data_IF_953771848490
#
_entry.id   IF_953771848490
#
_cell.length_a   1.000
_cell.length_b   1.000
_cell.length_c   1.000
_cell.angle_alpha   90.00
_cell.angle_beta   90.00
_cell.angle_gamma   90.00
#
_symmetry.space_group_name_H-M   'P 1'
#
loop_
_entity.id
_entity.type
_entity.pdbx_description
1 polymer ?
#
# COMPACT_ATOMS: atom_id res chain seq x y z
N UNK A 1 -8.38 10.98 20.88
CA UNK A 1 -7.55 11.50 20.25
C UNK A 1 -7.69 10.89 18.69
N UNK A 2 -7.54 12.55 18.09
CA UNK A 2 -8.53 12.26 16.85
C UNK A 2 -7.18 12.79 15.69
N UNK A 3 -5.94 12.10 15.51
CA UNK A 3 -4.93 11.93 15.08
C UNK A 3 -5.07 11.68 13.52
N UNK A 4 -6.04 10.36 13.31
CA UNK A 4 -5.64 9.53 12.35
C UNK A 4 -5.99 10.00 11.13
N UNK A 5 -7.27 10.99 10.73
CA UNK A 5 -8.10 11.78 9.85
C UNK A 5 -7.57 12.61 9.02
N UNK A 6 -6.37 12.90 9.36
CA UNK A 6 -5.58 14.05 8.44
C UNK A 6 -4.41 13.31 7.65
N UNK A 7 -4.27 12.27 8.09
CA UNK A 7 -2.87 11.76 6.65
C UNK A 7 -4.00 10.31 5.60
N UNK A 8 -3.97 11.08 4.35
CA UNK A 8 -4.77 10.41 3.28
C UNK A 8 -3.62 9.45 2.83
N UNK A 9 -3.94 8.35 2.26
CA UNK A 9 -3.08 7.46 1.47
C UNK A 9 -3.54 7.24 0.00
N UNK A 10 -2.74 7.33 -0.91
CA UNK A 10 -3.37 6.66 -2.28
C UNK A 10 -2.53 4.90 -2.69
N UNK A 11 -3.70 4.60 -2.72
CA UNK A 11 -3.72 3.03 -2.88
C UNK A 11 -4.72 2.08 -4.00
N UNK A 12 -4.16 1.14 -4.51
CA UNK A 12 -5.12 0.28 -5.46
C UNK A 12 -6.25 0.11 -5.01
N UNK A 13 -6.10 0.00 -3.90
CA UNK A 13 -8.07 -0.34 -3.10
C UNK A 13 -8.60 1.13 -2.80
N UNK A 14 -7.85 2.05 -2.82
CA UNK A 14 -8.84 3.32 -2.56
C UNK A 14 -8.85 3.87 -4.27
N UNK A 15 -8.89 3.87 -4.99
CA UNK A 15 -8.45 4.12 -6.35
C UNK A 15 -9.67 4.92 -6.37
N UNK A 16 -11.04 4.16 -6.24
CA UNK A 16 -12.37 4.44 -7.47
C UNK A 16 -12.82 4.80 -5.96
N UNK A 17 -12.08 5.56 -4.51
CA UNK A 17 -13.02 5.90 -3.11
C UNK A 17 -13.62 7.27 -3.23
N UNK A 18 -14.30 7.37 -2.93
CA UNK A 18 -15.20 8.97 -2.69
C UNK A 18 -14.62 9.88 -1.78
N UNK A 19 -13.41 9.03 -0.93
CA UNK A 19 -13.14 9.50 -0.02
C UNK A 19 -11.81 8.97 0.42
N UNK A 20 -10.64 9.56 0.69
CA UNK A 20 -9.57 8.96 0.68
C UNK A 20 -9.21 8.91 2.34
N UNK A 21 -9.48 9.59 3.31
CA UNK A 21 -8.98 10.27 4.19
C UNK A 21 -9.53 9.08 5.54
N UNK A 22 -8.81 8.90 6.49
CA UNK A 22 -9.35 7.63 6.87
C UNK A 22 -10.29 7.53 8.24
N UNK A 23 -10.99 8.88 8.25
CA UNK A 23 -12.00 9.78 9.15
C UNK A 23 -12.79 10.02 8.53
N UNK A 24 -14.07 10.79 9.16
CA UNK A 24 -15.34 11.11 8.66
C UNK A 24 -15.73 12.39 8.79
N UNK A 25 -14.46 13.20 9.48
CA UNK A 25 -14.02 14.79 9.94
C UNK A 25 -13.47 15.73 8.26
N UNK A 26 -12.75 14.80 7.33
CA UNK A 26 -12.71 15.35 6.57
C UNK A 26 -12.71 14.83 4.99
N UNK A 27 -13.61 15.33 4.56
CA UNK A 27 -13.70 14.95 3.14
C UNK A 27 -12.79 15.59 1.94
N UNK A 28 -12.18 14.78 0.90
CA UNK A 28 -11.87 14.64 -0.25
C UNK A 28 -12.74 15.66 -1.34
N UNK A 29 -12.70 16.74 -1.23
CA UNK A 29 -13.89 18.12 -2.09
C UNK A 29 -13.02 18.34 -3.39
N UNK A 30 -14.03 19.01 -4.48
CA UNK A 30 -13.38 19.07 -5.49
C UNK A 30 -14.23 18.43 -6.74
N UNK A 31 -14.04 18.64 -7.89
CA UNK A 31 -14.19 17.76 -8.98
C UNK A 31 -12.96 16.88 -9.16
N UNK A 32 -12.84 15.84 -9.43
CA UNK A 32 -11.92 14.58 -9.88
C UNK A 32 -12.50 13.88 -10.97
N UNK A 33 -11.59 13.01 -11.92
CA UNK A 33 -11.47 11.72 -12.55
C UNK A 33 -10.63 10.53 -12.36
N UNK A 34 -11.25 9.53 -11.97
CA UNK A 34 -10.40 8.32 -11.46
C UNK A 34 -10.03 7.21 -12.46
N UNK A 35 -8.95 7.40 -13.24
CA UNK A 35 -8.68 6.48 -14.17
C UNK A 35 -7.49 4.94 -14.08
N UNK A 36 -8.56 3.73 -14.05
CA UNK A 36 -7.49 2.76 -13.71
C UNK A 36 -7.54 1.46 -14.35
N UNK A 37 -7.08 0.49 -13.98
CA UNK A 37 -7.44 -0.80 -14.97
C UNK A 37 -6.89 -2.15 -13.60
N UNK A 38 -7.74 -3.18 -13.58
CA UNK A 38 -7.25 -4.01 -12.85
C UNK A 38 -7.61 -5.49 -14.08
N UNK A 39 -6.61 -6.10 -13.54
CA UNK A 39 -6.67 -7.69 -14.33
C UNK A 39 -6.28 -8.69 -13.77
N UNK A 40 -7.16 -9.52 -14.28
CA UNK A 40 -7.15 -10.95 -13.22
C UNK A 40 -6.91 -12.65 -14.21
N UNK A 41 -5.89 -12.96 -13.93
CA UNK A 41 -5.32 -13.99 -14.33
C UNK A 41 -5.93 -15.46 -13.46
N UNK A 42 -6.62 -16.50 -13.79
CA UNK A 42 -6.47 -17.49 -13.06
C UNK A 42 -6.72 -18.74 -14.32
N UNK A 43 -5.42 -19.34 -13.32
CA UNK A 43 -4.71 -20.71 -13.90
C UNK A 43 -5.11 -22.10 -13.74
N UNK A 44 -5.26 -22.88 -14.79
CA UNK A 44 -6.18 -23.63 -13.84
C UNK A 44 -5.92 -24.78 -12.94
N UNK A 45 -4.08 -24.83 -12.61
CA UNK A 45 -3.53 -25.44 -11.60
C UNK A 45 -3.60 -24.16 -10.30
N UNK A 46 -4.96 -23.63 -10.21
CA UNK A 46 -5.21 -22.77 -9.17
C UNK A 46 -4.17 -21.46 -8.98
N UNK A 47 -3.17 -21.21 -9.37
CA UNK A 47 -2.37 -19.80 -9.58
C UNK A 47 -3.43 -18.73 -9.80
N UNK A 48 -3.57 -17.67 -9.04
CA UNK A 48 -3.79 -16.03 -9.20
C UNK A 48 -3.11 -15.23 -9.49
N UNK A 49 -3.38 -14.68 -10.19
CA UNK A 49 -2.10 -13.23 -10.67
C UNK A 49 -3.29 -12.13 -10.92
N UNK A 50 -2.90 -10.96 -10.40
CA UNK A 50 -3.57 -9.88 -10.33
C UNK A 50 -2.49 -8.71 -10.07
N UNK A 51 -3.17 -7.82 -11.07
CA UNK A 51 -2.67 -6.73 -11.57
C UNK A 51 -3.64 -5.66 -11.52
N UNK A 52 -3.31 -4.13 -10.84
CA UNK A 52 -4.03 -2.73 -11.08
C UNK A 52 -3.03 -1.85 -11.08
N UNK A 53 -3.52 -1.19 -11.85
CA UNK A 53 -2.65 0.31 -12.07
C UNK A 53 -4.06 1.51 -12.59
N UNK A 54 -3.36 2.94 -12.16
CA UNK A 54 -4.29 3.83 -11.69
C UNK A 54 -3.54 5.05 -11.46
N UNK A 55 -4.68 6.02 -11.30
CA UNK A 55 -3.96 7.57 -11.45
C UNK A 55 -5.78 8.32 -11.07
N UNK A 56 -5.51 9.44 -10.62
CA UNK A 56 -6.25 10.06 -10.29
C UNK A 56 -5.65 12.03 -10.75
N UNK A 57 -7.03 12.71 -11.35
CA UNK A 57 -7.09 13.98 -12.24
C UNK A 57 -8.03 14.90 -11.31
N UNK A 58 -7.48 16.03 -11.07
CA UNK A 58 -8.23 17.05 -10.33
C UNK A 58 -8.27 18.26 -10.98
N UNK A 59 -9.63 18.86 -10.95
CA UNK A 59 -9.54 20.12 -12.09
C UNK A 59 -8.83 21.37 -11.17
N UNK A 60 -8.97 21.70 -9.76
CA UNK A 60 -8.24 22.38 -9.04
C UNK A 60 -7.11 21.54 -7.90
N UNK A 61 -6.50 22.45 -8.05
CA UNK A 61 -5.28 21.94 -6.65
C UNK A 61 -6.33 22.32 -5.15
N UNK A 62 -6.55 21.90 -4.43
CA UNK A 62 -7.36 22.22 -3.55
C UNK A 62 -6.11 22.76 -2.14
N UNK A 63 -5.06 22.30 -2.43
CA UNK A 63 -4.13 22.04 -1.46
C UNK A 63 -4.58 21.33 0.23
N UNK A 64 -5.48 20.23 0.22
CA UNK A 64 -5.86 19.69 0.73
C UNK A 64 -5.00 18.27 1.37
N UNK A 65 -4.28 18.03 0.62
CA UNK A 65 -2.82 17.08 0.77
C UNK A 65 -1.90 17.73 0.62
N UNK A 66 -1.20 17.22 1.94
CA UNK A 66 0.17 18.02 2.55
C UNK A 66 1.67 17.64 1.59
N UNK A 67 2.15 18.13 0.80
CA UNK A 67 3.24 17.66 0.36
C UNK A 67 4.32 17.44 0.84
N UNK A 68 4.05 17.76 2.00
CA UNK A 68 4.95 16.96 3.37
C UNK A 68 5.06 16.00 3.07
N UNK A 69 3.92 15.21 3.24
CA UNK A 69 3.70 13.49 3.45
C UNK A 69 3.94 12.61 2.47
N UNK A 70 4.38 13.18 1.46
CA UNK A 70 4.47 12.33 0.12
C UNK A 70 3.11 10.93 -0.04
N UNK A 71 2.33 11.42 -0.22
CA UNK A 71 0.74 11.16 -0.03
C UNK A 71 0.40 10.57 -1.71
N UNK A 72 1.11 11.14 -2.55
CA UNK A 72 1.09 10.81 -3.78
C UNK A 72 -0.16 11.65 -4.53
N UNK A 73 -0.89 12.77 -3.82
CA UNK A 73 -1.93 13.42 -3.88
C UNK A 73 -1.69 15.15 -4.11
N UNK A 74 -0.79 15.89 -3.49
CA UNK A 74 -0.29 17.08 -3.94
C UNK A 74 -0.57 17.68 -4.81
N UNK A 75 -1.15 17.14 -5.71
CA UNK A 75 -0.78 18.23 -7.31
C UNK A 75 -2.36 17.76 -8.19
N UNK A 76 -2.07 18.38 -8.82
CA UNK A 76 -3.52 18.11 -10.16
C UNK A 76 -3.91 16.86 -10.53
N UNK A 77 -2.55 16.41 -10.76
CA UNK A 77 -2.32 15.15 -11.27
C UNK A 77 -1.49 14.02 -10.18
N UNK A 78 -2.49 13.29 -9.58
CA UNK A 78 -1.68 12.68 -8.88
C UNK A 78 -0.54 11.25 -9.47
N UNK A 79 0.03 10.97 -8.68
CA UNK A 79 1.24 9.95 -9.02
C UNK A 79 0.53 8.67 -9.56
N UNK A 80 1.54 8.11 -9.67
CA UNK A 80 0.59 6.38 -10.63
C UNK A 80 0.45 5.32 -9.28
N UNK A 81 -0.34 4.82 -9.25
CA UNK A 81 -0.76 3.86 -8.15
C UNK A 81 -0.61 2.46 -8.89
N UNK A 82 0.42 1.09 -8.91
CA UNK A 82 0.27 0.27 -9.69
C UNK A 82 0.64 -0.65 -8.17
N UNK A 83 -0.06 -2.16 -8.54
CA UNK A 83 0.13 -3.70 -7.44
C UNK A 83 -0.25 -4.75 -8.49
N UNK A 84 0.58 -5.52 -7.69
CA UNK A 84 0.56 -6.88 -8.42
C UNK A 84 0.64 -7.69 -6.96
N UNK A 85 -0.04 -8.78 -7.41
CA UNK A 85 -0.43 -10.21 -6.65
C UNK A 85 -0.14 -11.36 -6.84
N UNK A 86 0.31 -12.00 -6.44
CA UNK A 86 -0.05 -13.92 -7.24
C UNK A 86 -0.15 -14.46 -5.70
N UNK A 87 -0.76 -15.23 -5.97
CA UNK A 87 -1.17 -16.35 -5.18
C UNK A 87 -1.47 -17.62 -5.61
N UNK A 88 -0.86 -18.77 -4.74
CA UNK A 88 -0.96 -20.07 -5.07
C UNK A 88 -1.80 -20.44 -4.54
N UNK A 89 -2.14 -21.69 -5.19
CA UNK A 89 -3.04 -22.63 -4.44
C UNK A 89 -2.37 -23.42 -3.24
N UNK A 90 -1.38 -23.57 -2.80
CA UNK A 90 -0.72 -24.04 -1.27
C UNK A 90 -0.58 -22.74 -0.11
N UNK A 91 -1.41 -21.50 -0.39
CA UNK A 91 -1.73 -20.94 0.91
C UNK A 91 -0.28 -19.86 0.84
N UNK A 92 0.18 -19.57 -0.46
CA UNK A 92 1.77 -18.85 -0.64
C UNK A 92 0.99 -17.23 -1.46
N UNK A 93 1.32 -16.21 -1.58
CA UNK A 93 0.58 -15.15 -1.29
C UNK A 93 1.78 -13.92 -1.11
N UNK A 94 2.34 -13.20 -3.22
CA UNK A 94 2.87 -11.98 -2.70
C UNK A 94 2.07 -11.12 -3.46
N UNK A 95 2.46 -10.29 -2.82
CA UNK A 95 1.90 -8.61 -3.62
C UNK A 95 2.49 -7.40 -3.51
N UNK A 96 2.82 -6.65 -4.34
CA UNK A 96 3.81 -5.59 -4.44
C UNK A 96 2.97 -4.43 -4.80
N UNK A 97 3.04 -3.51 -4.19
CA UNK A 97 2.78 -2.24 -4.43
C UNK A 97 3.74 -1.28 -4.80
N UNK A 98 3.62 -0.58 -5.59
CA UNK A 98 4.35 0.77 -5.92
C UNK A 98 3.26 2.34 -6.58
N UNK A 99 4.55 3.05 -5.84
CA UNK A 99 3.74 4.78 -6.08
C UNK A 99 4.87 5.23 -7.36
N UNK A 100 4.48 5.65 -8.41
CA UNK A 100 5.20 6.31 -8.79
C UNK A 100 5.19 7.79 -9.39
N UNK A 101 6.20 7.97 -9.31
CA UNK A 101 6.23 9.76 -9.42
C UNK A 101 5.48 10.43 -11.02
N UNK A 102 5.07 11.42 -11.22
CA UNK A 102 5.06 11.45 -12.55
C UNK A 102 6.17 11.67 -13.30
N UNK A 103 7.07 10.97 -13.04
CA UNK A 103 8.43 10.77 -14.44
C UNK A 103 8.33 9.56 -14.33
N UNK A 104 7.86 8.73 -13.54
CA UNK A 104 8.17 7.33 -13.09
C UNK A 104 8.86 6.37 -12.58
N UNK A 105 9.35 7.75 -11.07
CA UNK A 105 10.05 7.22 -10.39
C UNK A 105 9.39 6.72 -9.48
N UNK A 106 10.09 5.44 -9.10
CA UNK A 106 9.60 5.21 -7.38
C UNK A 106 9.17 5.72 -6.22
N UNK A 107 8.66 6.34 -5.79
CA UNK A 107 8.26 7.03 -4.32
C UNK A 107 8.08 6.00 -3.29
N UNK A 108 7.61 5.16 -3.57
CA UNK A 108 6.98 3.91 -2.45
C UNK A 108 6.86 2.60 -3.34
N UNK A 109 7.95 1.66 -2.49
CA UNK A 109 7.30 0.38 -2.63
C UNK A 109 7.29 -0.34 -1.47
N UNK A 110 6.24 -1.29 -1.32
CA UNK A 110 5.73 -2.24 -0.68
C UNK A 110 5.65 -3.44 -1.03
N UNK A 111 6.20 -4.40 -0.37
CA UNK A 111 6.30 -5.64 -0.62
C UNK A 111 5.64 -6.51 0.71
N UNK A 112 4.47 -7.33 0.38
CA UNK A 112 4.42 -8.28 1.32
C UNK A 112 4.17 -9.73 0.73
N UNK A 113 4.50 -10.83 1.26
CA UNK A 113 4.45 -11.84 1.48
C UNK A 113 3.88 -12.60 2.65
N UNK A 114 2.67 -13.51 2.10
CA UNK A 114 2.11 -13.99 3.44
C UNK A 114 1.81 -15.66 3.33
N UNK A 115 2.41 -16.45 4.21
CA UNK A 115 1.91 -17.46 3.95
C UNK A 115 1.10 -18.41 5.41
N UNK A 116 0.60 -19.11 4.65
CA UNK A 116 -0.18 -19.65 5.46
C UNK A 116 -0.91 -21.38 5.49
N UNK A 117 -0.69 -22.22 7.18
CA UNK A 117 -1.00 -23.50 7.13
C UNK A 117 -2.02 -23.62 8.10
N UNK A 118 -2.57 -24.35 8.09
CA UNK A 118 -3.84 -24.77 9.60
C UNK A 118 -2.92 -24.31 10.50
N UNK A 119 -1.66 -24.64 11.03
CA UNK A 119 -0.92 -24.91 12.34
C UNK A 119 -0.22 -23.10 12.02
N UNK A 120 0.02 -23.21 11.29
CA UNK A 120 1.51 -21.07 11.56
C UNK A 120 0.57 -20.37 10.07
N UNK A 121 0.82 -19.17 10.71
CA UNK A 121 0.64 -18.15 9.29
C UNK A 121 1.92 -17.13 9.91
N UNK A 122 2.88 -16.80 8.87
CA UNK A 122 3.85 -15.95 8.49
C UNK A 122 3.79 -15.03 7.71
N UNK A 123 3.93 -13.49 7.85
CA UNK A 123 3.70 -12.57 7.18
C UNK A 123 5.56 -11.71 7.57
N UNK A 124 5.89 -11.53 5.71
CA UNK A 124 6.62 -10.73 5.94
C UNK A 124 6.36 -9.65 5.27
N UNK A 125 6.18 -8.32 5.67
CA UNK A 125 6.54 -7.10 5.15
C UNK A 125 7.84 -6.61 4.55
N UNK A 126 7.80 -5.74 3.38
CA UNK A 126 9.43 -5.00 3.20
C UNK A 126 8.71 -3.69 2.64
N UNK A 127 8.73 -2.45 3.22
CA UNK A 127 8.49 -0.95 2.76
C UNK A 127 10.12 -0.57 2.32
N UNK A 128 10.18 0.13 1.63
CA UNK A 128 10.98 1.03 0.80
C UNK A 128 10.21 2.71 0.23
N UNK A 129 11.10 3.54 1.10
CA UNK A 129 10.34 5.11 0.77
C UNK A 129 11.73 5.61 -0.21
N UNK A 130 11.38 6.36 -0.76
CA UNK A 130 12.48 7.70 -1.31
C UNK A 130 12.98 8.92 -0.64
N UNK A 131 14.03 9.01 -0.77
CA UNK A 131 13.96 10.35 0.03
C UNK A 131 13.67 11.74 0.08
N UNK A 132 13.19 11.81 1.04
CA UNK A 132 12.15 13.59 0.88
C UNK A 132 12.97 14.05 1.79
N UNK A 133 13.44 15.09 0.94
CA UNK A 133 14.21 16.24 1.49
C UNK A 133 13.76 17.35 2.42
N UNK A 134 12.01 17.38 2.05
CA UNK A 134 11.22 18.06 2.71
C UNK A 134 11.06 17.68 3.96
N UNK A 135 10.89 16.26 4.27
CA UNK A 135 10.77 15.56 5.40
C UNK A 135 12.43 15.41 6.26
N UNK A 136 13.31 16.27 5.99
CA UNK A 136 14.48 15.70 6.49
C UNK A 136 14.81 14.03 6.68
N UNK A 137 14.33 13.38 5.42
CA UNK A 137 14.72 12.16 5.42
C UNK A 137 15.84 12.35 3.43
N UNK A 138 17.03 12.77 4.39
CA UNK A 138 17.90 12.51 3.67
C UNK A 138 18.83 11.45 3.02
N UNK A 139 18.48 10.29 3.41
CA UNK A 139 18.17 8.89 2.51
C UNK A 139 16.82 7.94 2.38
N UNK A 140 17.52 6.91 1.46
CA UNK A 140 16.03 6.08 1.81
C UNK A 140 15.73 5.54 2.84
N UNK A 141 14.43 5.28 3.10
CA UNK A 141 14.26 4.21 4.38
C UNK A 141 13.84 3.23 3.58
N UNK A 142 14.68 2.15 4.55
CA UNK A 142 14.05 0.35 4.44
C UNK A 142 13.30 0.09 5.93
N UNK A 143 12.31 -0.99 5.40
CA UNK A 143 11.70 -1.20 6.76
C UNK A 143 11.66 -2.67 6.38
N UNK A 144 11.91 -3.46 7.56
CA UNK A 144 11.13 -4.98 7.12
C UNK A 144 11.02 -5.29 8.58
N UNK A 145 9.16 -6.23 8.43
CA UNK A 145 8.76 -6.82 9.35
C UNK A 145 8.37 -8.25 9.04
N UNK A 146 8.61 -8.84 10.36
CA UNK A 146 8.20 -10.17 10.25
C UNK A 146 7.05 -10.32 11.68
N UNK A 147 5.79 -10.99 11.08
CA UNK A 147 5.40 -11.57 11.73
C UNK A 147 4.95 -13.29 11.93
N UNK A 148 4.81 -14.04 12.87
CA UNK A 148 4.33 -15.04 12.63
C UNK A 148 3.44 -15.60 14.12
N UNK A 149 2.50 -16.35 13.66
CA UNK A 149 1.51 -17.05 14.39
C UNK A 149 1.76 -18.60 14.27
N UNK A 150 1.58 -19.27 15.53
CA UNK A 150 1.53 -20.70 15.74
C UNK A 150 0.60 -20.86 16.36
N UNK A 151 -0.34 -22.16 16.17
CA UNK A 151 -1.06 -22.38 16.82
C UNK A 151 -0.67 -23.80 17.36
N UNK A 152 -0.66 -23.75 18.52
CA UNK A 152 -0.57 -24.86 19.15
C UNK A 152 -1.54 -25.84 19.11
N UNK A 153 -2.91 -25.72 19.63
CA UNK A 153 -4.18 -26.60 20.26
C UNK A 153 -4.53 -25.10 19.45
N UNK A 154 -6.16 -25.54 19.96
CA UNK A 154 -7.18 -25.22 19.92
C UNK A 154 -7.69 -23.79 20.60
N UNK A 155 -6.57 -24.17 22.21
CA UNK A 155 -7.04 -22.98 23.04
C UNK A 155 -6.05 -22.25 22.77
N UNK A 156 -4.42 -22.34 22.33
CA UNK A 156 -3.26 -21.98 22.63
C UNK A 156 -2.31 -21.54 21.19
N UNK A 157 -2.55 -20.33 21.27
CA UNK A 157 -1.68 -19.69 19.79
C UNK A 157 -0.49 -19.05 20.77
N UNK A 158 0.61 -18.89 19.87
CA UNK A 158 1.86 -18.13 20.33
C UNK A 158 2.16 -16.91 18.92
N UNK A 159 2.26 -16.03 19.14
CA UNK A 159 2.69 -14.96 18.43
C UNK A 159 3.78 -14.37 18.45
N UNK A 160 5.03 -13.97 17.27
CA UNK A 160 5.80 -13.64 17.60
C UNK A 160 6.42 -12.40 16.18
N UNK A 161 6.28 -11.29 16.46
CA UNK A 161 6.84 -9.85 15.69
C UNK A 161 8.10 -9.37 15.91
N UNK A 162 8.58 -9.30 14.82
CA UNK A 162 9.72 -8.50 14.75
C UNK A 162 9.93 -7.65 13.56
N UNK A 163 10.14 -5.87 13.63
CA UNK A 163 10.35 -4.55 12.85
C UNK A 163 11.55 -3.95 12.90
N UNK A 164 12.20 -3.92 11.73
CA UNK A 164 13.29 -3.31 11.71
C UNK A 164 13.92 -2.29 11.09
N UNK A 165 13.94 -1.24 10.91
CA UNK A 165 14.57 -0.09 9.94
C UNK A 165 16.13 -0.16 9.63
N UNK A 166 15.76 -0.58 8.54
CA UNK A 166 17.59 -0.68 7.82
C UNK A 166 17.80 0.04 7.13
N UNK A 167 18.82 0.95 7.62
CA UNK A 167 18.63 2.97 6.65
C UNK A 167 20.94 2.25 6.80
#
# INVERSE_FOLDING_TARGET
NTSDSTTAEFEETNLFSTNRFPGFDEIESGSRANIGGKYILYEPNGWKFTTTAGRVFRQKNLKQFDASKSTGLDKLNSDYVSAFSLSSPQNFKISTRLLLDGKMDASKNETKLNYSTDKYTTDIGYVWLDKQSFLNLDNHQHEVNISTNYMINHNWKFGANWRQNIN
#
